data_IF_261904137914
#
_entry.id   IF_261904137914
#
_cell.length_a   1.000
_cell.length_b   1.000
_cell.length_c   1.000
_cell.angle_alpha   90.00
_cell.angle_beta   90.00
_cell.angle_gamma   90.00
#
_symmetry.space_group_name_H-M   'P 1'
#
loop_
_entity.id
_entity.type
_entity.pdbx_description
1 polymer ?
#
# COMPACT_ATOMS: atom_id res chain seq x y z
N UNK A 1 24.73 21.65 12.75
CA UNK A 1 24.43 20.42 13.57
C UNK A 1 22.46 19.25 12.99
N UNK A 2 22.75 18.53 11.80
CA UNK A 2 21.15 17.88 11.33
C UNK A 2 20.77 17.47 12.33
N UNK A 3 19.32 17.48 13.02
CA UNK A 3 18.89 17.08 13.86
C UNK A 3 18.78 15.80 13.49
N UNK A 4 19.22 14.80 13.93
CA UNK A 4 19.05 12.94 13.76
C UNK A 4 17.69 12.52 14.58
N UNK A 5 16.33 13.25 13.37
CA UNK A 5 14.97 12.87 13.91
C UNK A 5 14.72 11.51 13.81
N UNK A 6 14.30 10.68 14.98
CA UNK A 6 14.48 9.30 15.13
C UNK A 6 13.86 8.40 13.66
N UNK A 7 14.50 7.90 12.96
CA UNK A 7 14.26 7.22 11.76
C UNK A 7 12.87 6.07 12.34
N UNK A 8 12.33 6.00 11.63
CA UNK A 8 10.66 4.99 11.81
C UNK A 8 11.91 3.65 12.32
N UNK A 9 11.63 2.83 13.12
CA UNK A 9 12.02 1.52 13.58
C UNK A 9 11.79 0.30 12.12
N UNK A 10 11.68 1.04 10.99
CA UNK A 10 12.05 0.34 10.13
C UNK A 10 13.29 0.09 9.49
N UNK A 11 14.05 -0.80 8.61
CA UNK A 11 15.02 -1.00 8.04
C UNK A 11 15.12 -0.17 6.75
N UNK A 12 15.61 0.89 6.41
CA UNK A 12 15.90 1.94 4.90
C UNK A 12 17.07 0.80 4.13
N UNK A 13 16.41 0.47 2.98
CA UNK A 13 16.67 0.02 1.99
C UNK A 13 17.56 0.91 0.68
N UNK A 14 18.44 0.74 0.30
CA UNK A 14 18.90 1.67 -0.99
C UNK A 14 19.17 0.86 -1.75
N UNK A 15 18.14 1.25 -2.73
CA UNK A 15 17.60 0.49 -4.23
C UNK A 15 18.82 1.32 -5.36
N UNK A 16 19.75 2.36 -5.08
CA UNK A 16 21.17 2.90 -5.72
C UNK A 16 22.01 1.71 -6.06
N UNK A 17 21.94 1.07 -4.53
CA UNK A 17 23.06 0.07 -4.55
C UNK A 17 22.80 -1.12 -5.63
N UNK A 18 21.49 -1.50 -5.49
CA UNK A 18 21.13 -2.87 -6.72
C UNK A 18 21.52 -2.07 -7.93
N UNK A 19 21.08 -0.98 -8.44
CA UNK A 19 21.08 -0.50 -9.60
C UNK A 19 22.79 -0.27 -10.35
N UNK A 20 23.57 0.55 -9.47
CA UNK A 20 24.34 0.78 -10.05
C UNK A 20 25.79 0.05 -9.90
N UNK A 21 25.19 -0.98 -9.43
CA UNK A 21 27.07 -2.23 -9.02
C UNK A 21 26.01 -3.25 -9.68
N UNK A 22 27.03 -4.17 -9.82
CA UNK A 22 27.17 -5.41 -10.42
C UNK A 22 26.10 -6.32 -9.75
N UNK A 23 25.22 -7.27 -10.28
CA UNK A 23 24.59 -8.00 -9.22
C UNK A 23 24.91 -8.89 -8.33
N UNK A 24 25.98 -9.58 -8.65
CA UNK A 24 27.12 -11.00 -7.79
C UNK A 24 27.88 -10.19 -6.87
N UNK A 25 27.96 -8.56 -6.50
CA UNK A 25 28.55 -7.78 -5.77
C UNK A 25 28.22 -8.37 -4.65
N UNK A 26 28.98 -8.28 -3.29
CA UNK A 26 28.45 -8.38 -1.89
C UNK A 26 27.50 -7.36 -1.34
N UNK A 27 27.91 -6.21 -1.89
CA UNK A 27 27.13 -5.07 -1.46
C UNK A 27 25.21 -5.35 -1.82
N UNK A 28 25.20 -5.38 -3.27
CA UNK A 28 24.12 -5.86 -3.54
C UNK A 28 23.42 -6.98 -2.81
N UNK A 29 24.19 -8.33 -2.90
CA UNK A 29 23.63 -9.26 -2.43
C UNK A 29 23.05 -9.12 -1.02
N UNK A 30 24.01 -8.08 0.19
CA UNK A 30 23.51 -7.85 0.76
C UNK A 30 22.57 -6.98 1.09
N UNK A 31 21.99 -5.96 0.41
CA UNK A 31 20.97 -5.26 0.33
C UNK A 31 19.75 -5.70 -0.09
N UNK A 32 20.01 -6.65 -0.95
CA UNK A 32 19.13 -7.73 -1.06
C UNK A 32 18.07 -8.42 0.39
N UNK A 33 19.49 -9.22 0.36
CA UNK A 33 19.15 -9.98 1.74
C UNK A 33 18.05 -8.71 2.36
N UNK A 34 19.41 -7.76 3.13
CA UNK A 34 17.93 -6.71 4.17
C UNK A 34 17.02 -6.79 3.86
N UNK A 35 16.63 -6.30 2.45
CA UNK A 35 15.44 -6.20 1.86
C UNK A 35 14.36 -7.42 1.81
N UNK A 36 14.60 -8.23 1.73
CA UNK A 36 13.91 -9.79 2.18
C UNK A 36 13.65 -9.73 3.79
N UNK A 37 14.64 -9.72 4.52
CA UNK A 37 14.22 -9.67 6.41
C UNK A 37 13.35 -8.51 6.71
N UNK A 38 13.94 -7.33 5.72
CA UNK A 38 12.96 -6.74 6.41
C UNK A 38 11.39 -6.57 6.20
N UNK A 39 11.03 -7.55 4.71
CA UNK A 39 9.42 -7.86 4.97
C UNK A 39 9.39 -9.11 5.67
N UNK A 40 10.09 -9.87 5.48
CA UNK A 40 10.27 -11.10 6.68
C UNK A 40 9.44 -10.89 7.99
N UNK A 41 10.58 -9.41 8.42
CA UNK A 41 10.56 -8.88 10.02
C UNK A 41 9.62 -8.07 10.00
N UNK A 42 9.40 -7.04 9.43
CA UNK A 42 8.30 -6.16 9.70
C UNK A 42 7.01 -6.12 8.72
N UNK A 43 7.41 -6.82 8.09
CA UNK A 43 5.98 -6.44 6.92
C UNK A 43 5.93 -5.51 5.88
N UNK A 44 6.67 -4.66 6.39
CA UNK A 44 7.50 -2.98 5.86
C UNK A 44 8.81 -2.79 5.98
N UNK A 45 9.34 -2.10 4.90
CA UNK A 45 10.50 -1.18 5.00
C UNK A 45 10.67 0.04 4.49
N UNK A 46 11.27 1.18 4.58
CA UNK A 46 11.86 2.13 3.68
C UNK A 46 12.36 2.30 2.60
N UNK A 47 11.96 2.40 1.52
CA UNK A 47 12.87 2.30 -0.15
C UNK A 47 13.32 3.86 -0.01
N UNK A 48 15.16 3.75 -0.15
CA UNK A 48 15.55 5.32 -1.09
C UNK A 48 15.60 4.58 -2.58
N UNK A 49 15.39 5.86 -3.36
CA UNK A 49 15.82 5.72 -5.12
C UNK A 49 15.67 6.82 -5.46
N UNK A 50 17.04 7.23 -6.02
CA UNK A 50 17.49 8.42 -6.33
C UNK A 50 16.47 8.82 -7.60
N UNK A 51 15.77 8.33 -8.36
CA UNK A 51 15.34 8.80 -9.39
C UNK A 51 13.68 9.19 -8.96
N UNK A 52 13.40 9.03 -7.87
CA UNK A 52 12.14 9.68 -7.22
C UNK A 52 12.41 11.40 -6.78
N UNK A 53 11.41 11.91 -7.13
CA UNK A 53 11.57 13.13 -7.24
C UNK A 53 10.35 13.77 -6.11
N UNK A 54 10.52 14.22 -4.96
CA UNK A 54 10.19 15.04 -4.06
C UNK A 54 9.03 15.64 -5.05
N UNK A 55 9.00 16.83 -6.18
CA UNK A 55 8.53 17.63 -6.60
C UNK A 55 7.17 16.99 -7.67
N UNK A 56 7.83 15.90 -7.80
CA UNK A 56 6.32 14.95 -8.82
C UNK A 56 5.48 14.81 -7.99
N UNK A 57 5.83 14.12 -6.34
CA UNK A 57 4.82 14.11 -5.33
C UNK A 57 4.01 14.75 -5.28
N UNK A 58 4.89 16.21 -5.01
CA UNK A 58 3.97 17.55 -4.37
C UNK A 58 3.17 17.55 -5.53
N UNK A 59 2.98 17.84 -6.93
CA UNK A 59 2.39 17.57 -8.10
C UNK A 59 1.40 17.15 -8.09
N UNK A 60 1.69 15.71 -8.15
CA UNK A 60 0.83 15.01 -7.83
C UNK A 60 -0.38 14.93 -7.03
N UNK A 61 0.18 15.14 -5.59
CA UNK A 61 -1.08 15.56 -4.50
C UNK A 61 -1.82 16.96 -4.98
N UNK A 62 -0.96 17.64 -5.28
CA UNK A 62 -1.70 19.16 -5.50
C UNK A 62 -2.73 19.08 -6.25
N UNK A 63 -2.72 17.97 -7.86
CA UNK A 63 -3.96 18.35 -8.08
C UNK A 63 -4.73 17.42 -7.85
N UNK A 64 -4.73 16.28 -7.17
CA UNK A 64 -5.76 15.72 -6.32
C UNK A 64 -6.28 16.17 -5.26
N UNK A 65 -5.64 16.78 -4.27
CA UNK A 65 -6.46 18.07 -3.68
C UNK A 65 -7.16 18.84 -4.30
N UNK A 66 -6.76 19.60 -5.63
CA UNK A 66 -7.98 20.41 -6.55
C UNK A 66 -8.95 19.42 -6.57
N UNK A 67 -8.97 17.82 -7.25
CA UNK A 67 -10.20 17.11 -7.80
C UNK A 67 -11.11 17.22 -6.67
N UNK A 68 -10.44 16.53 -5.58
CA UNK A 68 -11.11 15.78 -4.60
C UNK A 68 -11.87 17.55 -3.41
N UNK A 69 -11.34 18.47 -3.91
CA UNK A 69 -12.28 19.74 -3.33
C UNK A 69 -13.41 19.69 -4.47
N UNK A 70 -13.43 19.24 -5.62
CA UNK A 70 -14.58 19.75 -6.32
C UNK A 70 -15.72 19.08 -5.73
N UNK A 71 -17.46 19.76 -5.76
CA UNK A 71 -18.69 19.25 -5.50
C UNK A 71 -18.68 17.88 -6.37
N UNK A 72 -19.39 17.44 -5.53
CA UNK A 72 -19.55 16.01 -5.26
C UNK A 72 -20.27 15.32 -6.38
N UNK A 73 -21.41 16.16 -7.02
CA UNK A 73 -21.78 16.05 -8.53
C UNK A 73 -20.64 16.10 -9.45
N UNK A 74 -19.93 16.48 -9.63
CA UNK A 74 -18.72 16.32 -10.39
C UNK A 74 -18.29 15.22 -10.01
N UNK A 75 -17.51 14.89 -8.86
CA UNK A 75 -16.59 13.62 -8.33
C UNK A 75 -17.74 12.50 -8.99
N UNK A 76 -18.96 12.22 -8.54
CA UNK A 76 -19.86 11.29 -8.91
C UNK A 76 -19.94 10.59 -10.62
N UNK A 77 -19.34 11.62 -11.47
CA UNK A 77 -19.22 11.57 -13.04
C UNK A 77 -18.60 10.27 -12.94
N UNK A 78 -16.67 10.64 -12.44
CA UNK A 78 -16.23 9.38 -12.28
C UNK A 78 -16.15 8.02 -11.79
N UNK A 79 -17.20 7.58 -10.76
CA UNK A 79 -17.55 6.54 -10.81
C UNK A 79 -17.85 5.75 -11.96
N UNK A 80 -17.43 3.77 -11.60
CA UNK A 80 -17.60 3.27 -12.73
C UNK A 80 -18.42 1.97 -11.48
N UNK A 81 -19.34 1.88 -10.78
CA UNK A 81 -20.10 1.19 -10.02
C UNK A 81 -20.60 -0.24 -10.71
N UNK A 82 -20.70 -0.38 -11.93
CA UNK A 82 -20.26 -1.74 -12.83
C UNK A 82 -19.26 -2.47 -12.55
N UNK A 83 -18.46 -1.85 -12.42
CA UNK A 83 -16.93 -2.23 -12.72
C UNK A 83 -16.37 -2.73 -11.51
N UNK A 84 -17.32 -2.62 -10.00
CA UNK A 84 -16.98 -3.06 -9.09
C UNK A 84 -15.96 -1.62 -8.31
N UNK A 85 -16.01 -0.29 -8.94
CA UNK A 85 -15.35 0.12 -8.22
C UNK A 85 -14.08 0.61 -8.93
N UNK A 86 -13.42 -0.66 -9.71
CA UNK A 86 -12.03 -0.97 -9.66
C UNK A 86 -11.03 -0.09 -10.62
N UNK A 87 -11.97 1.32 -10.95
CA UNK A 87 -11.29 1.97 -12.16
C UNK A 87 -12.41 3.53 -12.19
N UNK A 88 -11.61 4.86 -11.92
CA UNK A 88 -11.70 5.98 -11.75
C UNK A 88 -12.28 6.00 -10.23
N UNK A 89 -13.45 7.11 -9.38
CA UNK A 89 -13.72 7.37 -8.29
C UNK A 89 -14.68 6.40 -7.51
N UNK A 90 -13.85 5.98 -5.94
CA UNK A 90 -15.23 5.72 -5.30
C UNK A 90 -15.59 7.15 -3.98
N UNK A 91 -16.33 7.47 -3.84
CA UNK A 91 -16.49 8.58 -2.93
C UNK A 91 -17.05 7.81 -1.50
N UNK A 92 -17.16 8.69 -0.56
CA UNK A 92 -16.49 8.74 0.96
C UNK A 92 -18.32 7.80 1.79
N UNK A 93 -17.71 6.86 2.31
CA UNK A 93 -18.51 5.82 3.16
C UNK A 93 -19.38 4.82 1.93
N UNK A 94 -18.48 4.85 0.94
CA UNK A 94 -18.68 3.57 -0.03
C UNK A 94 -18.36 1.93 0.75
N UNK A 95 -17.32 2.39 0.82
CA UNK A 95 -15.86 1.08 1.49
C UNK A 95 -16.39 0.76 2.69
N UNK A 96 -16.76 -0.72 3.12
CA UNK A 96 -16.55 -0.91 4.33
C UNK A 96 -15.45 -1.77 4.78
N UNK A 97 -14.95 -1.44 6.31
CA UNK A 97 -13.53 -2.07 6.83
C UNK A 97 -14.19 -3.54 7.21
N UNK A 98 -13.35 -4.37 6.31
CA UNK A 98 -12.89 -5.90 6.28
C UNK A 98 -12.71 -6.39 7.75
N UNK A 99 -11.57 -5.76 7.90
CA UNK A 99 -11.77 -6.10 9.73
C UNK A 99 -12.67 -5.75 10.77
N UNK A 100 -13.42 -5.05 10.54
CA UNK A 100 -14.67 -4.72 11.42
C UNK A 100 -15.55 -6.47 11.53
N UNK A 101 -15.47 -7.19 10.78
CA UNK A 101 -16.28 -8.44 10.83
C UNK A 101 -15.57 -10.03 10.43
N UNK A 102 -14.20 -9.73 10.17
CA UNK A 102 -13.52 -10.73 9.45
C UNK A 102 -12.63 -11.29 10.77
N UNK A 103 -13.28 -12.71 11.14
CA UNK A 103 -12.71 -13.53 12.18
C UNK A 103 -11.24 -13.14 12.53
N UNK A 104 -10.53 -13.70 11.29
CA UNK A 104 -8.78 -13.48 11.08
C UNK A 104 -8.10 -12.21 11.62
N UNK A 105 -8.86 -11.29 10.71
CA UNK A 105 -8.58 -9.70 11.24
C UNK A 105 -9.26 -9.40 13.45
N UNK A 106 -10.39 -9.46 13.17
CA UNK A 106 -10.43 -9.69 14.69
C UNK A 106 -9.32 -10.65 16.00
N UNK A 107 -9.34 -11.90 15.56
CA UNK A 107 -7.96 -12.51 16.40
C UNK A 107 -6.63 -11.71 16.26
N UNK A 108 -6.15 -11.93 14.95
CA UNK A 108 -5.14 -10.94 15.03
C UNK A 108 -5.12 -9.55 16.65
N UNK A 109 -6.34 -8.67 16.32
CA UNK A 109 -6.48 -7.63 17.14
C UNK A 109 -6.56 -8.34 18.95
N UNK A 110 -6.86 -9.04 18.78
CA UNK A 110 -7.44 -9.99 19.76
C UNK A 110 -5.91 -10.36 20.73
N UNK A 111 -5.34 -10.58 19.83
CA UNK A 111 -3.51 -11.37 20.43
C UNK A 111 -2.45 -10.36 20.46
N UNK A 112 -3.22 -8.96 20.06
CA UNK A 112 -1.92 -7.89 20.15
C UNK A 112 -2.19 -6.91 21.51
N UNK A 113 -0.80 -6.89 22.16
CA UNK A 113 -0.73 -5.77 23.32
C UNK A 113 -2.16 -5.17 23.43
N UNK A 114 -2.45 -4.90 24.57
CA UNK A 114 -3.85 -3.80 24.28
C UNK A 114 -3.44 -2.46 24.18
N UNK A 115 -2.51 -1.66 24.35
CA UNK A 115 -1.61 -0.69 23.74
C UNK A 115 -1.08 -0.30 22.78
N UNK A 116 -1.17 -1.70 21.50
CA UNK A 116 -1.08 -1.62 20.81
C UNK A 116 -1.95 -1.49 19.73
N UNK A 117 -2.88 -1.88 19.85
CA UNK A 117 -4.55 -2.15 19.16
C UNK A 117 -4.41 -1.03 18.31
N UNK A 118 -5.55 -1.33 17.48
CA UNK A 118 -6.04 0.17 16.58
C UNK A 118 -7.30 0.61 17.49
N UNK A 119 -7.18 1.63 17.23
CA UNK A 119 -7.97 2.60 17.65
C UNK A 119 -9.68 2.62 17.88
N UNK A 120 -10.16 1.98 17.31
CA UNK A 120 -11.82 1.23 17.25
C UNK A 120 -11.68 0.40 16.07
N UNK A 121 -12.03 -0.70 16.67
CA UNK A 121 -13.06 -1.11 15.51
C UNK A 121 -14.47 -2.05 15.67
N UNK A 122 -15.29 -1.55 16.71
CA UNK A 122 -16.64 -1.60 16.89
C UNK A 122 -17.57 -0.53 16.49
N UNK A 123 -16.50 0.80 15.92
CA UNK A 123 -17.46 1.68 15.32
C UNK A 123 -17.83 1.35 13.81
N UNK A 124 -18.58 0.55 13.19
CA UNK A 124 -19.65 -0.14 12.31
C UNK A 124 -19.78 1.10 10.70
N UNK A 125 -18.95 2.17 11.20
CA UNK A 125 -19.48 3.44 10.25
C UNK A 125 -18.55 2.81 9.08
N UNK A 126 -18.74 3.40 7.83
CA UNK A 126 -18.14 2.99 6.21
C UNK A 126 -16.98 4.05 6.53
N UNK A 127 -15.83 3.82 5.68
CA UNK A 127 -14.48 4.94 5.72
C UNK A 127 -14.68 5.80 5.19
N UNK A 128 -14.38 7.36 6.15
CA UNK A 128 -14.55 8.56 5.56
C UNK A 128 -13.65 8.55 4.54
N UNK A 129 -13.29 8.13 3.48
CA UNK A 129 -12.40 8.19 2.16
C UNK A 129 -12.79 8.63 0.99
N UNK A 130 -12.70 9.14 0.28
CA UNK A 130 -12.44 8.72 -1.38
C UNK A 130 -11.43 8.36 -1.93
N UNK A 131 -11.62 7.32 -2.53
CA UNK A 131 -10.28 6.89 -3.73
C UNK A 131 -10.96 6.92 -4.65
N UNK A 132 -9.41 7.34 -5.71
CA UNK A 132 -9.36 7.38 -6.99
C UNK A 132 -8.24 6.10 -7.78
N UNK A 133 -8.84 5.11 -8.97
CA UNK A 133 -8.10 4.57 -9.08
C UNK A 133 -7.28 4.89 -10.52
N UNK A 134 -6.14 4.92 -10.86
CA UNK A 134 -5.65 4.97 -11.97
C UNK A 134 -4.50 3.74 -12.52
N UNK A 135 -5.07 3.28 -13.50
CA UNK A 135 -4.02 1.97 -14.11
C UNK A 135 -2.98 2.32 -14.29
N UNK A 136 -1.81 1.54 -13.74
CA UNK A 136 -0.61 2.11 -14.18
C UNK A 136 0.39 0.54 -14.89
N UNK A 137 -0.69 -0.51 -15.42
CA UNK A 137 -0.55 -1.46 -16.16
C UNK A 137 -0.06 -1.35 -17.49
N UNK A 138 0.55 -2.56 -18.46
CA UNK A 138 0.58 -2.76 -19.58
C UNK A 138 -0.56 -3.51 -20.22
N UNK A 139 -1.08 -3.36 -21.45
CA UNK A 139 -1.71 -4.54 -22.13
C UNK A 139 -1.21 -5.75 -22.39
N UNK A 140 -1.47 -6.69 -21.87
CA UNK A 140 -1.42 -8.08 -22.03
C UNK A 140 -1.40 -8.77 -23.14
N UNK A 141 -0.11 -9.69 -23.83
CA UNK A 141 -0.46 -10.13 -25.00
C UNK A 141 -1.59 -11.21 -25.42
N UNK A 142 -2.22 -11.19 -24.58
CA UNK A 142 -3.22 -12.63 -24.39
C UNK A 142 -4.53 -12.00 -23.66
N UNK A 143 -5.59 -12.41 -24.25
CA UNK A 143 -6.75 -12.08 -23.52
C UNK A 143 -6.42 -12.48 -22.17
N UNK A 144 -7.00 -11.87 -21.18
CA UNK A 144 -7.49 -12.40 -19.86
C UNK A 144 -8.37 -13.04 -19.00
N UNK A 145 -8.64 -13.80 -17.91
CA UNK A 145 -9.84 -14.46 -17.79
C UNK A 145 -10.13 -13.34 -17.03
N UNK A 146 -9.58 -11.77 -16.33
CA UNK A 146 -10.17 -10.88 -15.69
C UNK A 146 -10.55 -9.66 -16.13
N UNK A 147 -11.46 -9.50 -17.18
CA UNK A 147 -11.80 -8.31 -18.09
C UNK A 147 -12.02 -7.43 -17.23
N UNK A 148 -13.06 -7.50 -15.86
CA UNK A 148 -13.63 -6.11 -15.63
C UNK A 148 -12.33 -5.49 -14.22
N UNK A 149 -10.84 -6.45 -14.11
CA UNK A 149 -9.94 -5.77 -13.58
C UNK A 149 -9.08 -5.18 -14.50
N UNK A 150 -9.00 -5.10 -16.17
CA UNK A 150 -8.84 -3.89 -17.16
C UNK A 150 -9.41 -3.19 -17.74
N UNK A 151 -10.46 -2.29 -17.62
CA UNK A 151 -11.31 -1.31 -17.79
C UNK A 151 -10.25 -0.08 -17.81
N UNK A 152 -10.24 0.91 -18.96
CA UNK A 152 -9.91 1.85 -19.30
C UNK A 152 -9.66 3.30 -18.18
N UNK A 153 -9.05 3.53 -17.87
CA UNK A 153 -8.50 4.84 -17.17
C UNK A 153 -9.64 5.73 -17.20
N UNK A 154 -10.47 6.63 -16.03
CA UNK A 154 -11.23 7.67 -16.63
C UNK A 154 -10.56 8.52 -16.31
N UNK A 155 -10.80 10.06 -16.89
CA UNK A 155 -10.28 11.16 -17.10
C UNK A 155 -11.03 11.71 -16.22
N UNK A 156 -10.79 13.02 -15.17
CA UNK A 156 -12.05 14.16 -14.92
C UNK A 156 -12.31 15.18 -15.90
N UNK A 157 -13.45 15.83 -16.39
CA UNK A 157 -13.94 16.33 -17.22
C UNK A 157 -13.42 18.03 -16.94
N UNK A 158 -13.46 18.22 -15.52
CA UNK A 158 -12.83 19.44 -14.99
C UNK A 158 -11.67 20.60 -15.77
N UNK A 159 -11.96 21.35 -16.22
CA UNK A 159 -11.68 22.13 -17.46
C UNK A 159 -10.34 22.48 -16.51
N UNK A 160 -10.25 22.81 -15.23
CA UNK A 160 -9.12 23.32 -14.61
C UNK A 160 -7.88 22.12 -14.17
N UNK A 161 -8.63 20.55 -14.11
CA UNK A 161 -7.48 19.91 -14.25
C UNK A 161 -7.44 18.78 -15.58
N UNK A 162 -8.36 18.76 -15.99
CA UNK A 162 -8.29 17.34 -17.20
C UNK A 162 -7.24 17.14 -17.95
N UNK A 163 -6.35 18.46 -18.18
CA UNK A 163 -5.18 18.19 -18.87
C UNK A 163 -3.94 18.30 -18.29
N UNK A 164 -3.63 18.52 -17.25
CA UNK A 164 -2.59 17.96 -16.35
C UNK A 164 -2.86 16.75 -15.94
N UNK A 165 -4.31 16.08 -15.49
CA UNK A 165 -4.40 15.12 -14.78
C UNK A 165 -3.47 13.77 -15.31
N UNK A 166 -3.81 12.89 -16.85
CA UNK A 166 -2.72 12.11 -17.05
C UNK A 166 -1.51 12.20 -17.12
N UNK A 167 -0.79 13.20 -17.60
CA UNK A 167 0.32 13.63 -17.38
C UNK A 167 1.05 13.44 -15.85
N UNK A 168 0.36 13.79 -14.68
CA UNK A 168 0.96 13.80 -13.33
C UNK A 168 0.61 12.75 -12.83
N UNK A 169 -0.66 11.60 -13.12
CA UNK A 169 -1.17 10.47 -12.40
C UNK A 169 0.04 9.78 -13.29
N UNK A 170 0.58 10.23 -14.48
CA UNK A 170 1.13 8.66 -15.42
C UNK A 170 2.73 8.99 -14.54
N UNK A 171 3.25 10.50 -14.78
CA UNK A 171 4.84 11.02 -13.74
C UNK A 171 5.01 10.12 -12.74
N UNK A 172 3.99 10.58 -11.82
CA UNK A 172 4.28 9.91 -10.56
C UNK A 172 3.95 8.35 -10.27
N UNK A 173 2.85 7.77 -10.93
CA UNK A 173 3.13 6.36 -11.45
C UNK A 173 3.62 5.52 -11.38
N UNK A 174 4.29 5.85 -12.49
CA UNK A 174 5.79 5.25 -13.47
C UNK A 174 6.73 5.28 -12.24
N UNK A 175 7.38 6.67 -11.73
CA UNK A 175 8.29 6.63 -11.20
C UNK A 175 7.63 5.18 -9.91
N UNK A 176 6.83 5.36 -9.28
CA UNK A 176 6.21 3.75 -7.64
C UNK A 176 6.57 2.75 -8.44
N UNK A 177 5.99 2.87 -9.28
CA UNK A 177 5.82 1.53 -10.54
C UNK A 177 7.21 1.14 -10.41
N UNK A 178 8.13 1.77 -10.73
CA UNK A 178 9.79 1.35 -11.56
C UNK A 178 10.45 1.00 -9.81
N UNK A 179 10.48 1.89 -8.90
CA UNK A 179 10.99 1.68 -7.68
C UNK A 179 10.17 0.12 -7.08
N UNK A 180 9.05 0.24 -6.86
CA UNK A 180 8.54 -1.31 -6.10
C UNK A 180 9.01 -2.22 -7.26
N UNK A 181 9.21 -2.12 -8.28
CA UNK A 181 9.26 -3.56 -9.88
C UNK A 181 11.19 -4.03 -9.28
N UNK A 182 11.47 -3.35 -9.02
CA UNK A 182 12.84 -3.60 -8.60
C UNK A 182 13.12 -3.66 -7.28
N UNK A 183 12.59 -3.36 -6.43
CA UNK A 183 12.82 -3.26 -4.74
C UNK A 183 11.84 -4.95 -4.92
N UNK A 184 10.99 -5.41 -5.80
CA UNK A 184 10.45 -6.62 -6.02
C UNK A 184 11.74 -7.84 -6.56
N UNK A 185 12.44 -7.08 -7.33
CA UNK A 185 13.63 -7.99 -7.76
C UNK A 185 14.93 -7.88 -6.71
N UNK A 186 14.99 -7.47 -5.84
CA UNK A 186 15.79 -7.23 -4.81
C UNK A 186 15.34 -8.45 -3.80
N UNK A 187 14.35 -8.41 -3.33
CA UNK A 187 13.39 -9.32 -2.52
C UNK A 187 13.56 -10.88 -2.96
N UNK A 188 13.37 -10.97 -4.37
CA UNK A 188 13.96 -12.25 -4.72
C UNK A 188 15.38 -12.80 -5.03
N UNK A 189 16.30 -11.80 -4.85
CA UNK A 189 17.50 -11.99 -4.83
C UNK A 189 17.47 -12.55 -3.42
N UNK A 190 17.36 -11.55 -2.58
CA UNK A 190 17.03 -12.08 -1.05
C UNK A 190 16.70 -13.48 -0.49
N UNK A 191 15.74 -14.04 -1.08
CA UNK A 191 14.89 -14.49 -0.58
C UNK A 191 15.50 -16.38 -1.68
N UNK A 192 16.50 -16.30 -2.06
CA UNK A 192 17.52 -17.06 -2.89
C UNK A 192 17.10 -17.20 -4.19
N UNK A 193 15.64 -16.91 -4.60
CA UNK A 193 15.08 -16.99 -6.07
C UNK A 193 15.43 -16.02 -7.11
N UNK A 194 15.57 -16.36 -8.55
CA UNK A 194 15.80 -15.64 -9.65
C UNK A 194 15.52 -14.26 -9.64
N UNK A 195 16.42 -13.36 -9.58
CA UNK A 195 15.88 -11.43 -9.58
C UNK A 195 14.49 -11.14 -10.57
N UNK A 196 14.19 -11.77 -11.73
CA UNK A 196 12.96 -11.47 -12.04
C UNK A 196 12.04 -12.67 -11.88
N UNK A 197 11.98 -13.44 -10.85
CA UNK A 197 11.00 -14.27 -10.36
C UNK A 197 9.46 -13.63 -10.14
N UNK A 198 9.75 -12.63 -9.08
CA UNK A 198 8.49 -11.91 -8.78
C UNK A 198 7.77 -10.95 -9.92
N UNK A 199 9.39 -10.09 -10.02
CA UNK A 199 8.81 -8.93 -10.93
C UNK A 199 8.45 -9.36 -12.79
N UNK A 200 8.74 -10.64 -13.58
CA UNK A 200 8.29 -11.51 -14.66
C UNK A 200 6.85 -11.63 -14.24
N UNK A 201 6.19 -11.89 -13.25
CA UNK A 201 4.73 -12.34 -12.04
C UNK A 201 4.35 -10.94 -12.62
N UNK A 202 4.77 -9.69 -11.84
CA UNK A 202 4.34 -8.79 -11.98
C UNK A 202 4.33 -8.06 -13.24
N UNK A 203 4.58 -8.11 -14.32
CA UNK A 203 4.76 -7.57 -16.03
C UNK A 203 3.48 -6.99 -16.05
N UNK A 204 2.22 -8.12 -16.42
CA UNK A 204 1.21 -7.70 -17.00
C UNK A 204 0.10 -7.54 -15.44
N UNK A 205 0.40 -7.40 -14.31
CA UNK A 205 -0.25 -7.23 -13.17
C UNK A 205 -1.65 -6.12 -13.52
N UNK A 206 -2.51 -6.32 -12.69
CA UNK A 206 -3.14 -4.92 -13.06
C UNK A 206 -2.88 -3.78 -11.97
N UNK A 207 -1.92 -3.20 -12.02
CA UNK A 207 -1.54 -2.43 -11.07
C UNK A 207 -1.85 -0.92 -10.90
N UNK A 208 -2.41 -0.23 -9.44
CA UNK A 208 -3.27 0.36 -9.69
C UNK A 208 -2.49 2.17 -8.51
N UNK A 209 -2.13 3.13 -9.50
CA UNK A 209 -2.07 4.13 -8.40
C UNK A 209 -3.33 4.66 -7.73
N UNK A 210 -3.63 4.14 -6.14
CA UNK A 210 -4.54 4.54 -5.10
C UNK A 210 -4.69 5.56 -4.99
N UNK A 211 -4.82 6.97 -5.40
CA UNK A 211 -4.81 8.09 -4.37
C UNK A 211 -6.14 8.09 -3.59
N UNK A 212 -6.09 8.06 -2.47
CA UNK A 212 -7.13 8.09 -0.87
C UNK A 212 -7.41 9.49 -0.52
N UNK A 213 -8.56 10.17 -0.41
CA UNK A 213 -8.35 11.75 -0.18
C UNK A 213 -9.44 11.29 1.26
N UNK A 214 -9.21 12.40 2.11
CA UNK A 214 -10.47 12.40 3.24
C UNK A 214 -10.48 14.01 3.21
N UNK A 215 -11.73 14.19 3.55
CA UNK A 215 -11.69 15.92 3.55
C UNK A 215 -11.53 16.11 5.06
N UNK A 216 -10.48 16.74 5.26
CA UNK A 216 -10.28 17.11 6.40
C UNK A 216 -10.85 18.27 7.27
N UNK A 217 -12.02 18.79 6.56
CA UNK A 217 -13.09 19.80 7.00
C UNK A 217 -14.23 19.61 7.77
N UNK A 218 -14.35 18.67 7.16
CA UNK A 218 -15.46 17.47 7.71
C UNK A 218 -14.77 16.18 8.77
N UNK A 219 -13.68 15.55 8.48
CA UNK A 219 -13.57 14.79 8.89
C UNK A 219 -11.89 15.24 9.92
N UNK A 220 -11.22 16.49 10.19
CA UNK A 220 -10.36 16.77 10.65
C UNK A 220 -10.64 16.63 12.09
N UNK A 221 -11.42 16.04 13.02
CA UNK A 221 -11.66 15.76 14.58
C UNK A 221 -10.18 15.12 15.17
N UNK A 222 -9.77 15.11 15.72
CA UNK A 222 -9.01 14.10 15.99
C UNK A 222 -9.59 12.46 16.95
N UNK A 223 -9.22 11.93 16.83
CA UNK A 223 -9.22 10.48 16.47
C UNK A 223 -10.82 9.65 15.83
N UNK A 224 -10.36 10.68 15.16
CA UNK A 224 -11.59 10.11 13.68
C UNK A 224 -10.40 9.38 12.81
N UNK A 225 -11.34 8.29 13.05
CA UNK A 225 -10.54 6.92 11.64
C UNK A 225 -11.01 7.32 10.34
N UNK A 226 -9.75 7.93 9.59
CA UNK A 226 -10.02 7.89 8.06
C UNK A 226 -10.20 7.09 7.07
N UNK A 227 -8.94 5.73 7.67
CA UNK A 227 -9.26 4.47 6.80
C UNK A 227 -8.73 3.40 8.28
N UNK A 228 -9.45 2.13 8.41
CA UNK A 228 -9.79 1.15 9.64
C UNK A 228 -8.49 0.37 9.11
N UNK A 229 -8.37 -0.33 10.16
CA UNK A 229 -7.49 -1.42 10.41
C UNK A 229 -7.44 -2.70 9.62
N UNK A 230 -6.49 -2.46 8.51
CA UNK A 230 -6.55 -3.62 7.17
C UNK A 230 -5.33 -3.89 6.85
N UNK A 231 -5.09 -5.01 6.02
CA UNK A 231 -4.04 -5.53 5.17
C UNK A 231 -4.63 -5.21 4.04
N UNK A 232 -3.70 -4.79 2.69
CA UNK A 232 -3.42 -4.60 1.31
C UNK A 232 -3.76 -5.88 0.42
N UNK A 233 -4.70 -6.08 -0.51
CA UNK A 233 -4.85 -7.20 -1.08
C UNK A 233 -3.56 -7.79 -2.19
N UNK A 234 -2.95 -6.86 -2.87
CA UNK A 234 -1.97 -6.90 -3.89
C UNK A 234 -0.64 -7.60 -3.55
N UNK A 235 0.43 -7.48 -4.18
CA UNK A 235 1.68 -7.72 -4.02
C UNK A 235 2.71 -7.31 -2.55
N UNK A 236 2.99 -6.00 -3.60
CA UNK A 236 3.54 -4.75 -2.65
C UNK A 236 2.76 -3.49 -2.62
N UNK A 237 2.36 -2.74 -1.55
CA UNK A 237 1.99 -1.89 -1.72
C UNK A 237 3.40 -0.58 -1.73
N UNK A 238 2.84 0.87 -2.00
CA UNK A 238 4.41 1.61 -1.88
C UNK A 238 3.53 3.06 -1.78
N UNK A 239 4.08 3.57 -0.83
CA UNK A 239 3.69 5.29 -0.67
C UNK A 239 4.82 6.12 -0.51
N UNK A 240 4.66 7.04 -1.29
CA UNK A 240 4.82 8.57 -1.18
C UNK A 240 4.34 9.32 0.21
N UNK A 241 5.20 10.57 0.40
CA UNK A 241 5.50 11.36 1.68
C UNK A 241 3.56 11.53 1.59
N UNK A 242 2.68 11.64 2.61
CA UNK A 242 1.70 12.32 2.71
C UNK A 242 1.79 14.14 3.14
N UNK A 243 1.24 15.12 2.79
CA UNK A 243 1.06 16.44 3.83
C UNK A 243 1.01 16.03 4.79
N UNK A 244 -0.52 15.56 5.59
CA UNK A 244 -0.70 15.16 6.46
C UNK A 244 -0.73 14.18 6.75
N UNK A 245 -0.03 13.69 8.16
CA UNK A 245 0.32 12.17 8.90
C UNK A 245 -0.81 11.54 9.56
N UNK A 246 -0.74 10.64 9.59
CA UNK A 246 -1.69 9.51 10.27
C UNK A 246 -1.74 8.14 10.20
N UNK A 247 -0.84 7.75 9.09
CA UNK A 247 -0.71 6.96 8.80
C UNK A 247 -0.06 5.51 9.84
N UNK A 248 -0.59 4.63 10.59
CA UNK A 248 0.11 3.52 11.14
C UNK A 248 0.34 2.47 10.77
N UNK A 249 1.32 1.68 11.19
CA UNK A 249 1.51 0.14 10.46
C UNK A 249 1.67 -0.75 11.75
N UNK A 250 1.53 -1.73 11.62
CA UNK A 250 2.28 -2.78 12.56
C UNK A 250 2.98 -3.53 11.83
N UNK A 251 4.16 -3.46 13.03
CA UNK A 251 5.48 -4.58 12.75
C UNK A 251 5.13 -5.85 13.03
N UNK A 252 5.35 -6.97 12.45
CA UNK A 252 4.97 -8.19 11.61
C UNK A 252 5.57 -9.15 13.21
N UNK A 253 7.00 -8.58 13.22
CA UNK A 253 7.43 -9.41 14.20
C UNK A 253 7.01 -8.93 15.95
N UNK A 254 6.18 -7.76 15.84
CA UNK A 254 6.25 -7.32 17.83
C UNK A 254 4.89 -7.45 17.80
N UNK A 255 4.22 -6.97 17.17
CA UNK A 255 2.79 -6.36 16.50
C UNK A 255 3.06 -4.20 17.27
N UNK A 256 4.26 -4.10 17.40
CA UNK A 256 4.32 -2.96 17.68
C UNK A 256 3.76 -1.86 16.44
N UNK A 257 2.91 -1.00 16.98
CA UNK A 257 2.31 -0.35 16.02
C UNK A 257 3.35 1.39 15.97
N UNK A 258 3.47 1.24 14.45
CA UNK A 258 4.53 2.30 14.48
C UNK A 258 3.39 3.65 13.36
N UNK A 259 3.98 4.75 13.81
CA UNK A 259 3.35 6.29 13.51
C UNK A 259 4.74 6.31 12.42
N UNK A 260 4.02 6.07 11.54
CA UNK A 260 4.83 6.46 9.71
C UNK A 260 5.27 7.72 9.71
N UNK A 261 6.45 8.19 9.36
CA UNK A 261 7.25 9.40 9.01
C UNK A 261 8.43 8.81 7.70
N UNK A 262 8.05 8.86 6.75
CA UNK A 262 8.79 9.25 5.25
C UNK A 262 9.71 10.31 5.67
N UNK A 263 11.01 9.94 5.36
CA UNK A 263 11.99 11.57 5.41
C UNK A 263 11.77 12.00 4.36
N UNK A 264 12.08 13.12 4.20
CA UNK A 264 12.24 14.17 3.01
C UNK A 264 12.82 13.48 1.94
N UNK A 265 12.76 14.18 0.99
CA UNK A 265 13.24 13.64 -0.22
C UNK A 265 12.53 12.48 -1.00
N UNK A 266 14.00 11.51 -1.33
CA UNK A 266 13.56 10.76 -2.36
C UNK A 266 13.23 9.17 -1.34
N UNK A 267 12.35 9.05 -0.40
CA UNK A 267 11.87 8.16 0.07
C UNK A 267 10.45 7.53 -0.03
N UNK A 268 10.66 6.15 0.11
CA UNK A 268 8.82 5.65 0.16
C UNK A 268 8.99 4.66 0.64
N UNK A 269 7.18 4.83 1.56
CA UNK A 269 7.22 3.14 2.45
C UNK A 269 6.69 2.09 1.96
N UNK A 270 7.27 0.91 1.38
CA UNK A 270 6.48 -0.12 1.32
C UNK A 270 6.05 -1.01 1.92
N UNK A 271 4.90 -1.42 2.02
CA UNK A 271 4.60 -2.91 2.85
C UNK A 271 4.06 -4.00 1.72
N UNK A 272 4.39 -5.10 2.88
CA UNK A 272 3.75 -6.67 2.27
C UNK A 272 1.88 -6.30 2.24
N UNK A 273 1.90 -7.08 1.14
CA UNK A 273 0.27 -7.48 0.25
C UNK A 273 -0.11 -8.81 0.95
N UNK A 274 -1.22 -9.26 0.65
CA UNK A 274 -1.38 -10.95 0.70
C UNK A 274 -1.32 -11.88 -0.32
N UNK A 275 -0.80 -11.23 -1.71
CA UNK A 275 -0.04 -11.99 -2.70
C UNK A 275 1.24 -12.06 -2.16
N UNK A 276 2.27 -11.24 -1.66
CA UNK A 276 3.35 -11.97 -1.37
C UNK A 276 3.36 -13.12 -0.59
N UNK A 277 2.28 -12.76 0.64
CA UNK A 277 2.14 -13.76 2.08
C UNK A 277 1.86 -14.69 1.01
N UNK A 278 1.09 -15.49 0.23
CA UNK A 278 0.53 -16.17 -0.33
C UNK A 278 1.55 -16.86 -1.22
N UNK A 279 2.41 -16.54 -2.17
CA UNK A 279 3.25 -17.40 -2.55
C UNK A 279 4.28 -17.43 -2.04
N UNK A 280 4.76 -16.74 -0.98
CA UNK A 280 5.97 -16.96 0.04
C UNK A 280 5.28 -18.31 1.44
N UNK A 281 4.16 -18.60 0.73
CA UNK A 281 3.52 -19.94 2.23
C UNK A 281 3.59 -18.72 3.40
N UNK A 282 3.20 -17.57 3.55
CA UNK A 282 3.24 -17.13 5.18
C UNK A 282 4.85 -16.42 5.61
N UNK A 283 5.93 -16.38 5.14
CA UNK A 283 7.24 -16.23 5.29
C UNK A 283 7.28 -14.66 5.48
N UNK A 284 6.82 -14.20 4.48
CA UNK A 284 6.38 -12.65 4.66
C UNK A 284 5.36 -12.84 4.92
N UNK A 285 4.54 -11.73 5.53
CA UNK A 285 3.41 -11.60 6.12
C UNK A 285 2.73 -10.17 5.86
N UNK A 286 1.41 -10.18 4.93
CA UNK A 286 0.70 -8.60 4.79
C UNK A 286 0.85 -7.72 6.19
N UNK A 287 1.17 -6.75 5.42
CA UNK A 287 1.51 -5.54 6.48
C UNK A 287 0.03 -5.13 7.32
N UNK A 288 0.09 -4.92 8.49
CA UNK A 288 -1.27 -4.36 8.68
C UNK A 288 -1.43 -2.56 9.22
N UNK A 289 -2.11 -2.23 8.72
CA UNK A 289 -1.94 -0.75 8.61
C UNK A 289 -3.37 0.35 9.02
N UNK A 290 -3.73 1.55 10.15
CA UNK A 290 -4.79 2.22 9.81
C UNK A 290 -4.36 3.80 9.56
N UNK A 291 -5.24 4.62 9.39
CA UNK A 291 -4.95 5.49 9.16
C UNK A 291 -6.20 6.62 9.97
N UNK A 292 -5.54 7.67 10.94
CA UNK A 292 -5.95 8.59 12.13
C UNK A 292 -5.46 9.85 12.13
N UNK A 293 -6.70 10.98 12.32
CA UNK A 293 -6.53 11.88 12.86
C UNK A 293 -5.72 11.80 14.15
N UNK A 294 -4.65 11.98 14.47
CA UNK A 294 -3.71 12.30 15.09
C UNK A 294 -3.38 13.82 15.74
N UNK A 295 -2.31 13.87 16.84
CA UNK A 295 -2.11 15.40 17.19
C UNK A 295 -1.05 15.94 16.39
N UNK A 296 -0.10 15.29 15.15
CA UNK A 296 0.26 15.55 14.14
C UNK A 296 0.09 16.47 13.01
N UNK A 297 -1.10 15.59 13.11
CA UNK A 297 -2.53 15.92 11.90
C UNK A 297 -2.82 17.28 12.32
N UNK A 298 -3.82 17.43 13.38
CA UNK A 298 -4.26 18.72 14.22
C UNK A 298 -3.06 19.46 13.97
N UNK A 299 -2.02 19.89 14.38
CA UNK A 299 -0.76 20.45 14.30
C UNK A 299 -0.60 21.18 12.86
N UNK A 300 -0.73 19.84 11.40
CA UNK A 300 -0.54 20.35 10.12
C UNK A 300 -1.65 20.68 9.68
N UNK A 301 -2.80 20.59 9.85
CA UNK A 301 -4.10 21.15 9.50
C UNK A 301 -4.27 22.66 10.12
N UNK A 302 -3.90 22.89 11.50
CA UNK A 302 -3.78 24.26 11.81
C UNK A 302 -2.42 25.16 11.06
N UNK A 303 -1.55 24.76 10.86
CA UNK A 303 -0.04 24.98 9.96
C UNK A 303 -0.81 25.34 8.40
N UNK A 304 -1.41 24.48 8.20
CA UNK A 304 -1.75 24.34 6.78
C UNK A 304 -2.79 25.56 6.33
N UNK A 305 -3.49 26.19 7.23
CA UNK A 305 -4.93 26.50 7.16
C UNK A 305 -4.17 28.45 7.26
N UNK A 306 -3.05 28.76 8.43
CA UNK A 306 -2.22 29.44 8.10
C UNK A 306 -1.21 29.81 7.34
N UNK A 307 -0.55 29.10 6.64
CA UNK A 307 0.13 28.94 5.78
C UNK A 307 -0.42 29.29 4.34
N UNK A 308 -1.21 28.04 4.01
CA UNK A 308 -1.74 27.81 2.25
C UNK A 308 -3.23 28.28 2.92
N UNK A 309 -3.98 29.82 3.10
CA UNK A 309 -5.22 29.74 3.67
C UNK A 309 -6.12 28.93 1.54
N UNK A 310 -5.67 29.53 0.67
CA UNK A 310 -6.38 29.02 -0.37
C UNK A 310 -6.46 27.79 -1.19
N UNK A 311 -5.45 26.78 0.12
CA UNK A 311 -5.64 25.53 -0.57
C UNK A 311 -6.64 24.36 0.27
N UNK A 312 -7.24 23.36 -0.67
CA UNK A 312 -7.83 22.63 0.08
C UNK A 312 -7.25 21.62 1.02
N UNK A 313 -7.97 21.55 2.32
CA UNK A 313 -7.71 20.42 3.46
C UNK A 313 -8.20 19.32 3.14
N UNK A 314 -7.58 18.88 2.18
CA UNK A 314 -7.76 17.46 1.93
C UNK A 314 -6.79 16.53 1.82
N UNK A 315 -6.83 15.37 2.96
CA UNK A 315 -5.59 14.32 3.08
C UNK A 315 -5.83 13.45 2.04
N UNK A 316 -4.67 13.70 1.17
CA UNK A 316 -4.11 12.79 -0.02
C UNK A 316 -3.23 11.68 0.75
N UNK A 317 -3.17 10.34 0.62
CA UNK A 317 -2.51 9.38 0.69
C UNK A 317 -2.43 9.04 -0.84
N UNK A 318 -0.56 9.35 -0.72
CA UNK A 318 0.12 8.97 -2.22
C UNK A 318 0.56 7.30 -2.10
N UNK A 319 -0.31 6.20 -2.76
CA UNK A 319 -0.34 4.98 -2.86
C UNK A 319 -0.14 4.05 -4.22
N UNK A 320 0.68 3.34 -4.32
CA UNK A 320 0.31 2.44 -5.47
C UNK A 320 0.50 1.42 -4.83
N UNK A 321 -0.31 0.26 -5.22
CA UNK A 321 -0.56 -0.94 -5.48
C UNK A 321 -0.31 -1.66 -6.36
N UNK A 322 1.00 -2.44 -6.40
CA UNK A 322 1.90 -3.53 -7.16
C UNK A 322 1.28 -4.45 -7.34
N UNK A 323 0.37 -5.21 -8.00
CA UNK A 323 -0.24 -6.49 -8.28
C UNK A 323 0.26 -7.67 -9.05
N UNK A 324 0.72 -9.02 -8.85
CA UNK A 324 0.91 -9.92 -10.12
C UNK A 324 -0.07 -9.82 -11.05
N UNK A 325 0.25 -10.73 -12.14
CA UNK A 325 -0.69 -10.70 -13.33
C UNK A 325 -1.71 -11.47 -13.08
N UNK A 326 -3.11 -11.21 -13.34
CA UNK A 326 -4.27 -11.96 -12.94
C UNK A 326 -4.42 -13.42 -13.28
N UNK A 327 -4.46 -13.37 -13.85
CA UNK A 327 -3.94 -15.03 -15.14
C UNK A 327 -3.05 -15.98 -14.41
N UNK A 328 -2.10 -15.52 -13.38
CA UNK A 328 -1.00 -16.11 -12.99
C UNK A 328 -1.60 -17.09 -11.79
N UNK A 329 -1.03 -18.06 -11.39
CA UNK A 329 -1.57 -19.16 -10.73
C UNK A 329 -0.55 -18.57 -9.60
N UNK A 330 -1.05 -17.94 -8.18
CA UNK A 330 -0.24 -18.09 -7.18
C UNK A 330 0.14 -19.31 -6.13
N UNK A 331 1.25 -19.62 -6.57
CA UNK A 331 1.72 -21.07 -6.02
C UNK A 331 2.36 -21.02 -4.70
N UNK A 332 2.58 -21.35 -3.60
CA UNK A 332 3.68 -20.92 -2.65
C UNK A 332 4.96 -21.91 -3.38
N UNK A 333 6.25 -21.16 -2.89
CA UNK A 333 6.93 -21.54 -3.55
C UNK A 333 7.26 -22.36 -2.10
N UNK A 334 8.06 -24.08 -2.20
CA UNK A 334 7.94 -24.73 -1.46
C UNK A 334 9.15 -24.76 -0.76
N UNK A 335 10.34 -24.00 -1.21
CA UNK A 335 11.32 -23.76 -0.03
C UNK A 335 11.19 -22.45 0.54
N UNK A 336 9.94 -21.49 0.16
CA UNK A 336 9.85 -20.99 0.91
C UNK A 336 8.95 -21.00 2.11
N UNK A 337 8.12 -21.93 1.94
CA UNK A 337 7.14 -22.81 3.04
C UNK A 337 7.86 -23.52 3.70
N UNK A 338 9.29 -23.85 3.56
CA UNK A 338 9.59 -24.60 4.74
C UNK A 338 10.53 -23.63 5.47
N UNK A 339 10.90 -22.55 4.78
CA UNK A 339 11.10 -21.36 5.84
C UNK A 339 10.52 -20.58 6.32
N UNK A 340 9.54 -20.63 6.10
CA UNK A 340 8.18 -20.14 7.08
C UNK A 340 8.41 -20.89 8.12
N UNK A 341 7.83 -22.28 8.10
CA UNK A 341 7.40 -23.35 9.18
C UNK A 341 8.71 -23.07 9.78
N UNK A 342 9.76 -22.83 9.74
CA UNK A 342 11.29 -22.73 10.65
C UNK A 342 11.27 -20.74 11.03
N UNK A 343 11.23 -20.14 10.72
CA UNK A 343 10.63 -18.64 11.28
C UNK A 343 9.46 -19.01 12.45
N UNK A 344 8.35 -19.47 12.28
CA UNK A 344 7.54 -19.67 13.13
C UNK A 344 7.92 -20.48 14.40
N UNK A 345 8.35 -21.76 13.98
CA UNK A 345 8.77 -22.24 15.45
C UNK A 345 9.89 -21.48 15.89
N UNK A 346 10.56 -20.96 15.64
CA UNK A 346 11.81 -19.72 16.27
C UNK A 346 10.77 -18.64 16.89
N UNK A 347 9.44 -18.23 16.24
CA UNK A 347 8.54 -16.91 16.78
C UNK A 347 7.94 -17.41 18.39
N UNK A 348 7.66 -18.97 18.03
CA UNK A 348 7.29 -20.07 19.66
C UNK A 348 7.98 -19.99 20.08
N UNK A 349 9.34 -20.14 19.85
CA UNK A 349 10.47 -20.32 21.17
C UNK A 349 11.00 -19.08 21.64
N UNK A 350 10.60 -17.79 21.29
CA UNK A 350 10.44 -16.65 21.31
C UNK A 350 8.73 -16.39 22.31
N UNK A 351 8.37 -17.42 22.50
CA UNK A 351 6.85 -16.79 23.22
C UNK A 351 5.71 -16.43 21.96
N UNK A 352 6.10 -16.10 20.94
CA UNK A 352 5.59 -15.11 20.06
C UNK A 352 4.32 -15.55 19.51
N UNK A 353 3.24 -15.21 19.62
CA UNK A 353 1.88 -16.03 19.47
C UNK A 353 1.58 -15.56 17.71
N UNK A 354 1.44 -16.35 16.69
CA UNK A 354 1.33 -16.26 15.25
C UNK A 354 0.36 -16.56 14.79
N UNK A 355 -0.82 -17.03 15.29
CA UNK A 355 -2.27 -17.36 15.36
C UNK A 355 -2.11 -18.87 15.22
N UNK A 356 -3.30 -19.21 14.72
CA UNK A 356 -3.36 -20.53 13.54
C UNK A 356 -2.46 -20.45 12.53
N UNK A 357 -2.36 -21.83 11.86
CA UNK A 357 -1.42 -22.27 10.54
C UNK A 357 -2.44 -21.60 9.95
N UNK A 358 -2.32 -21.14 8.35
CA UNK A 358 -2.54 -21.02 7.40
C UNK A 358 -2.33 -21.66 6.23
N UNK A 359 -2.93 -22.32 5.92
CA UNK A 359 -3.17 -23.31 4.22
C UNK A 359 -2.87 -22.52 3.38
N UNK A 360 -1.91 -22.18 2.27
CA UNK A 360 -2.14 -21.44 1.57
C UNK A 360 -1.88 -22.20 0.41
N UNK A 361 -3.41 -22.64 -0.19
CA UNK A 361 -3.52 -23.75 -1.33
C UNK A 361 -3.23 -22.78 -2.61
N UNK A 362 -3.17 -23.74 -4.18
CA UNK A 362 -3.16 -22.62 -5.30
C UNK A 362 -4.30 -22.34 -5.68
N UNK A 363 -3.88 -20.80 -6.17
CA UNK A 363 -5.85 -20.12 -6.96
C UNK A 363 -4.79 -19.00 -7.73
N UNK A 364 -5.13 -18.65 -8.58
CA UNK A 364 -5.22 -17.92 -9.68
C UNK A 364 -5.21 -16.29 -8.61
N UNK A 365 -4.70 -15.47 -8.92
CA UNK A 365 -4.47 -13.71 -8.74
C UNK A 365 -5.84 -13.19 -8.86
N UNK A 366 -6.22 -13.72 -9.69
CA UNK A 366 -7.51 -12.78 -10.23
C UNK A 366 -8.87 -12.88 -9.53
N UNK A 367 -8.98 -14.45 -8.63
CA UNK A 367 -9.31 -14.89 -8.15
C UNK A 367 -9.57 -14.48 -6.75
N UNK A 368 -8.04 -14.49 -6.02
CA UNK A 368 -7.87 -14.02 -5.38
C UNK A 368 -8.15 -12.75 -4.87
N UNK A 369 -8.09 -11.86 -5.63
CA UNK A 369 -8.68 -10.02 -5.70
C UNK A 369 -9.92 -10.00 -5.73
N UNK A 370 -10.91 -10.69 -6.95
CA UNK A 370 -12.13 -11.12 -6.71
C UNK A 370 -12.82 -11.39 -5.39
N UNK A 371 -12.02 -12.46 -4.76
CA UNK A 371 -12.51 -12.92 -3.38
C UNK A 371 -12.42 -12.01 -2.39
N UNK A 372 -11.29 -11.52 -2.43
CA UNK A 372 -10.82 -10.05 -1.63
C UNK A 372 -12.39 -8.85 -1.84
N UNK A 373 -12.78 -8.98 -2.92
CA UNK A 373 -13.51 -7.55 -3.25
C UNK A 373 -14.74 -8.08 -2.75
N UNK A 374 -14.82 -9.53 -2.53
CA UNK A 374 -16.44 -9.89 -2.17
C UNK A 374 -16.60 -9.27 -0.67
N UNK A 375 -14.98 -9.84 -0.05
CA UNK A 375 -15.10 -9.35 1.73
C UNK A 375 -15.79 -7.79 1.92
N UNK A 376 -15.16 -6.91 1.12
CA UNK A 376 -15.41 -5.36 0.95
C UNK A 376 -16.32 -5.08 0.71
N UNK A 377 -17.34 -5.90 -0.32
CA UNK A 377 -18.63 -5.58 -0.36
C UNK A 377 -18.68 -4.55 -1.66
N UNK A 378 -17.50 -4.34 -2.73
CA UNK A 378 -17.48 -4.09 -3.82
C UNK A 378 -17.96 -5.03 -4.55
N UNK A 379 -18.16 -6.11 -4.75
CA UNK A 379 -18.63 -7.33 -5.35
C UNK A 379 -19.63 -8.24 -4.72
N UNK A 380 -20.49 -8.42 -5.58
CA UNK A 380 -21.84 -9.36 -5.71
C UNK A 380 -21.28 -10.65 -5.19
#
# INVERSE_FOLDING_TARGET
>A
MASTEQSMDLPVIDLDVYLNNPLDSEAVQEECRKAANALITYGALVLHDSRVSEEDNSTFLDILEDYFAQPEEVLRKDEKPELSYQIGVTLENTEKPKCAVDEPCLDVIQRLDPSQRPLDISAHSPDPKCRFFWRMSEQPPFETEFPGLNAPNVVPEAPHIRDRWEPAMNQWGTSMKNAVSKLAEMTAVGLDLPAQFFRDAGKYGPHLLAPTASDLEKYGEKNTILAGFHTDLNFLTIHGRSRYPGLHIWARNTGSRIAVKIPPGNYLLVQAGKQIEHITGGLIKAGFHEVIVNDKTIETIEKRKRDFPERPLVRISSTLFWHLGSDIDLNPVPKLVARAKEVRERQKELGRDEGQEVEYLPMKVGHQVQDELKHIALMA
#
